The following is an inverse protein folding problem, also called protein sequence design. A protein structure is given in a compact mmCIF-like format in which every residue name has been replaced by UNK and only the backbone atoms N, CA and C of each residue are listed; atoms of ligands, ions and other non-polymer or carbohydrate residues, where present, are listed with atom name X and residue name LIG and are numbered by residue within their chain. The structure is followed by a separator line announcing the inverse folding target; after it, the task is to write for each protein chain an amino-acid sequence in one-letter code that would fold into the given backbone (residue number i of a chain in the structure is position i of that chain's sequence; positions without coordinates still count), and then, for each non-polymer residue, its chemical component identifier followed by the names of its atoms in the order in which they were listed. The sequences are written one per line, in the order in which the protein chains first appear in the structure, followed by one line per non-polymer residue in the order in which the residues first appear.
data_IF_286449894759
#
_entry.id   IF_286449894759
#
_cell.length_a   1.000
_cell.length_b   1.000
_cell.length_c   1.000
_cell.angle_alpha   90.00
_cell.angle_beta   90.00
_cell.angle_gamma   90.00
#
_symmetry.space_group_name_H-M   'P 1'
#
loop_
_entity.id
_entity.type
_entity.pdbx_description
1 polymer ?
#
# COMPACT_ATOMS: atom_id res chain seq x y z
N UNK A 1 2.63 6.37 19.15
CA UNK A 1 2.90 5.26 18.88
C UNK A 1 3.87 4.65 18.74
N UNK A 2 4.48 3.37 18.04
CA UNK A 2 5.79 2.91 17.58
C UNK A 2 5.65 3.82 16.16
N UNK A 3 4.98 3.80 15.38
CA UNK A 3 5.11 4.74 13.73
C UNK A 3 5.90 5.97 14.30
N UNK A 4 4.79 6.51 14.88
CA UNK A 4 5.30 8.09 14.93
C UNK A 4 7.12 8.12 15.73
N UNK A 5 7.13 7.13 16.75
CA UNK A 5 9.09 7.16 17.52
C UNK A 5 9.55 7.02 16.28
N UNK A 6 9.39 5.36 15.30
CA UNK A 6 10.27 5.58 14.50
C UNK A 6 10.17 6.34 13.32
N UNK A 7 9.37 7.04 12.90
CA UNK A 7 9.87 8.28 12.03
C UNK A 7 10.54 9.53 12.53
N UNK A 8 10.19 9.80 13.46
CA UNK A 8 10.68 10.74 13.72
C UNK A 8 12.11 10.64 14.62
N UNK A 9 12.10 9.23 14.73
CA UNK A 9 14.14 8.71 14.96
C UNK A 9 14.80 8.90 13.70
N UNK A 10 13.51 8.28 12.40
CA UNK A 10 14.32 8.45 11.10
C UNK A 10 14.69 9.59 10.46
N UNK A 11 13.86 10.45 10.84
CA UNK A 11 14.17 12.13 9.74
C UNK A 11 15.13 12.54 10.87
N UNK A 12 15.08 12.30 12.65
CA UNK A 12 16.67 13.12 13.25
C UNK A 12 17.79 12.48 12.82
N UNK A 13 17.75 11.07 12.44
CA UNK A 13 19.01 10.50 11.86
C UNK A 13 19.20 10.74 10.39
N UNK A 14 18.82 10.54 9.64
CA UNK A 14 19.04 10.74 7.80
C UNK A 14 18.26 12.57 7.80
N UNK A 15 17.72 12.73 8.27
CA UNK A 15 17.08 14.67 7.50
C UNK A 15 15.97 13.78 6.40
N UNK A 16 16.81 14.61 4.84
CA UNK A 16 16.51 14.33 3.69
C UNK A 16 16.73 13.69 2.97
N UNK A 17 17.88 12.88 3.44
CA UNK A 17 18.76 11.66 2.57
C UNK A 17 17.43 10.15 2.70
N UNK A 18 16.54 10.48 3.52
CA UNK A 18 15.40 9.52 3.85
C UNK A 18 14.25 10.15 3.60
N UNK A 19 13.21 9.38 2.48
CA UNK A 19 11.97 9.42 2.64
C UNK A 19 11.21 8.50 3.42
N UNK A 20 10.57 9.17 4.13
CA UNK A 20 9.86 7.91 4.98
C UNK A 20 8.07 8.06 4.67
N UNK A 21 8.18 7.54 3.90
CA UNK A 21 6.49 6.71 3.65
C UNK A 21 5.88 6.36 4.96
N UNK A 22 4.95 6.35 5.62
CA UNK A 22 3.86 5.70 6.32
C UNK A 22 2.63 5.05 5.98
N UNK A 23 2.20 3.30 5.98
CA UNK A 23 1.18 3.40 6.14
C UNK A 23 -0.13 3.61 7.00
N UNK A 24 -1.04 4.01 6.08
CA UNK A 24 -2.26 4.32 7.35
C UNK A 24 -3.49 3.59 6.87
N UNK A 25 -3.85 3.02 8.01
CA UNK A 25 -4.85 2.40 8.06
C UNK A 25 -5.06 1.36 9.54
N UNK A 26 -6.39 0.91 10.01
CA UNK A 26 -6.85 0.89 11.15
C UNK A 26 -6.47 -0.38 11.44
N UNK A 27 -6.32 -1.31 10.70
CA UNK A 27 -6.31 -2.66 11.00
C UNK A 27 -5.49 -3.49 11.63
N UNK A 28 -4.30 -2.55 12.08
CA UNK A 28 -2.77 -3.25 13.34
C UNK A 28 -3.56 -2.72 14.33
N UNK A 29 -4.41 -1.49 14.39
CA UNK A 29 -4.88 -1.19 15.85
C UNK A 29 -6.22 -1.37 15.83
N UNK A 30 -6.88 -1.87 15.70
CA UNK A 30 -8.36 -2.61 15.80
C UNK A 30 -8.41 -3.99 16.48
N UNK A 31 -9.05 -4.27 17.95
CA UNK A 31 -9.25 -5.96 17.84
C UNK A 31 -9.97 -6.61 16.74
N UNK A 32 -10.66 -6.40 15.86
CA UNK A 32 -11.23 -7.27 15.13
C UNK A 32 -10.64 -7.31 14.10
N UNK A 33 -9.28 -6.38 13.56
CA UNK A 33 -8.73 -6.83 12.30
C UNK A 33 -8.87 -5.72 11.35
N UNK A 34 -10.12 -5.01 11.04
CA UNK A 34 -10.67 -4.28 9.93
C UNK A 34 -10.13 -3.81 9.49
N UNK A 35 -9.70 -2.68 8.49
CA UNK A 35 -9.36 -1.45 7.69
C UNK A 35 -10.18 -0.58 8.51
N UNK A 36 -11.36 -0.40 8.92
CA UNK A 36 -12.00 0.51 9.36
C UNK A 36 -12.86 0.13 10.74
N UNK A 37 -13.63 0.87 11.23
CA UNK A 37 -14.39 0.66 12.36
C UNK A 37 -15.98 -0.50 12.19
N UNK A 38 -16.28 -0.52 12.76
CA UNK A 38 -17.11 -2.11 12.28
C UNK A 38 -18.19 -2.15 13.28
N UNK A 39 -19.73 -2.01 12.66
CA UNK A 39 -20.80 -2.03 13.26
C UNK A 39 -21.44 -3.54 13.21
N UNK A 40 -21.98 -4.59 13.92
CA UNK A 40 -21.81 -5.79 13.60
C UNK A 40 -20.97 -6.54 13.12
N UNK A 41 -21.42 -6.58 11.99
CA UNK A 41 -20.29 -7.67 11.04
C UNK A 41 -20.28 -6.88 10.05
N UNK A 42 -20.65 -5.56 9.66
CA UNK A 42 -19.97 -4.51 8.26
C UNK A 42 -18.97 -3.25 8.69
N UNK A 43 -18.05 -2.91 8.47
CA UNK A 43 -16.68 -2.25 8.04
C UNK A 43 -17.82 -1.10 7.79
N UNK A 44 -17.79 0.03 8.50
CA UNK A 44 -18.83 1.48 8.16
C UNK A 44 -18.02 2.43 7.98
N UNK A 45 -18.18 2.80 6.39
CA UNK A 45 -16.87 3.78 5.71
C UNK A 45 -17.41 4.96 6.12
N UNK A 46 -18.06 5.90 6.19
CA UNK A 46 -17.99 7.41 6.72
C UNK A 46 -17.60 7.61 8.08
N UNK A 47 -18.00 6.65 9.12
CA UNK A 47 -17.72 6.72 10.38
C UNK A 47 -15.92 6.26 10.38
N UNK A 48 -14.90 5.19 9.47
CA UNK A 48 -14.13 5.43 9.63
C UNK A 48 -13.41 6.18 8.82
N UNK A 49 -13.20 7.32 8.12
CA UNK A 49 -12.93 8.27 7.72
C UNK A 49 -12.01 8.95 8.98
N UNK A 50 -12.70 9.56 9.79
CA UNK A 50 -12.49 10.58 11.06
C UNK A 50 -11.22 9.61 11.78
N UNK A 51 -11.12 8.57 12.13
CA UNK A 51 -10.11 7.97 12.50
C UNK A 51 -8.95 7.96 11.52
N UNK A 52 -9.19 7.60 10.06
CA UNK A 52 -7.81 7.29 9.52
C UNK A 52 -7.38 8.59 9.00
N UNK A 53 -8.10 9.58 9.18
CA UNK A 53 -7.52 11.28 8.91
C UNK A 53 -6.59 11.45 10.25
N UNK A 54 -7.21 11.25 11.46
CA UNK A 54 -6.35 11.40 12.54
C UNK A 54 -5.05 10.73 12.43
N UNK A 55 -4.92 9.31 12.01
CA UNK A 55 -3.76 8.40 11.60
C UNK A 55 -3.00 9.38 10.77
N UNK A 56 -3.56 9.26 9.66
CA UNK A 56 -2.52 10.37 8.73
C UNK A 56 -1.71 11.53 9.58
N UNK A 57 -2.10 12.36 9.55
CA UNK A 57 -2.08 13.70 10.55
C UNK A 57 -0.74 13.61 12.23
N UNK A 58 -1.20 12.28 12.71
CA UNK A 58 -0.55 11.88 13.28
C UNK A 58 0.91 11.34 12.66
N UNK A 59 0.93 10.63 11.66
CA UNK A 59 2.01 10.43 11.27
C UNK A 59 3.01 11.93 10.49
N UNK A 60 1.92 12.76 10.03
CA UNK A 60 2.66 13.93 9.23
C UNK A 60 2.93 15.15 10.51
N UNK A 61 2.35 15.08 11.63
CA UNK A 61 2.80 15.67 12.42
C UNK A 61 4.69 15.43 13.26
N UNK A 62 4.40 13.60 12.96
CA UNK A 62 5.53 13.00 13.25
C UNK A 62 6.76 13.30 12.18
N UNK A 63 6.74 13.58 11.27
CA UNK A 63 7.16 14.42 10.12
C UNK A 63 7.36 13.35 9.13
N UNK A 64 6.26 12.35 8.90
CA UNK A 64 6.63 11.90 7.39
C UNK A 64 6.48 12.28 6.13
N UNK A 65 7.12 12.13 5.15
CA UNK A 65 7.24 12.72 4.05
C UNK A 65 5.80 12.11 3.15
N UNK A 66 5.72 11.31 3.50
CA UNK A 66 4.42 10.60 2.46
C UNK A 66 3.34 9.69 3.54
N UNK A 67 1.90 9.56 3.19
CA UNK A 67 1.17 8.88 3.66
C UNK A 67 0.36 8.02 2.65
N UNK A 68 0.22 6.93 3.31
CA UNK A 68 -0.11 5.88 2.18
C UNK A 68 -1.61 5.20 2.72
N UNK A 69 -2.78 5.62 2.79
CA UNK A 69 -4.02 4.80 2.89
C UNK A 69 -4.08 3.60 2.37
N UNK A 70 -4.22 2.73 3.07
CA UNK A 70 -4.48 1.40 2.87
C UNK A 70 -5.42 1.11 2.45
N UNK A 71 -6.60 1.26 3.50
CA UNK A 71 -7.96 0.85 3.77
C UNK A 71 -8.63 0.19 2.82
N UNK A 72 -8.59 1.12 1.72
CA UNK A 72 -10.23 1.09 1.35
C UNK A 72 -11.53 1.44 0.93
N UNK A 73 -11.67 3.00 1.83
CA UNK A 73 -12.73 3.77 2.19
C UNK A 73 -12.99 4.43 1.65
N UNK A 74 -14.23 4.69 0.85
CA UNK A 74 -14.24 5.34 -0.09
C UNK A 74 -14.67 6.70 0.54
N UNK A 75 -13.92 7.64 -0.36
CA UNK A 75 -13.59 9.32 -0.08
C UNK A 75 -12.36 9.73 1.12
N UNK A 76 -11.83 8.58 1.21
CA UNK A 76 -10.97 8.86 2.21
C UNK A 76 -9.24 9.79 1.81
N UNK A 77 -9.29 9.48 0.23
CA UNK A 77 -8.22 10.44 -0.32
C UNK A 77 -8.31 11.89 0.48
N UNK A 78 -9.57 12.34 -0.31
CA UNK A 78 -9.74 13.92 0.14
C UNK A 78 -10.44 13.96 0.90
N UNK A 79 -10.73 13.09 2.20
CA UNK A 79 -10.67 13.01 3.73
C UNK A 79 -9.44 13.78 4.13
N UNK A 80 -8.08 12.63 3.85
CA UNK A 80 -6.76 13.08 4.28
C UNK A 80 -6.63 14.25 3.54
N UNK A 81 -6.62 14.71 2.66
CA UNK A 81 -6.18 15.76 2.43
C UNK A 81 -6.39 17.04 2.38
N UNK A 82 -7.98 16.90 3.21
CA UNK A 82 -8.59 17.73 3.43
C UNK A 82 -7.94 18.60 5.21
N UNK A 83 -7.52 17.46 5.82
CA UNK A 83 -7.45 17.15 7.41
C UNK A 83 -5.94 17.76 7.11
N UNK A 84 -5.04 17.33 6.40
CA UNK A 84 -3.52 17.08 6.64
C UNK A 84 -3.58 19.28 5.91
N UNK A 85 -3.84 19.17 4.87
CA UNK A 85 -3.93 21.07 4.85
C UNK A 85 -4.91 21.97 5.97
N UNK A 86 -6.28 21.58 6.58
CA UNK A 86 -6.38 22.54 7.86
C UNK A 86 -5.43 22.17 8.48
N UNK A 87 -4.53 21.37 8.68
CA UNK A 87 -3.30 21.34 9.70
C UNK A 87 -2.02 21.83 9.49
N UNK A 88 -1.91 22.23 7.78
CA UNK A 88 -0.71 23.40 7.57
C UNK A 88 0.34 22.19 7.26
N UNK A 89 0.07 20.60 6.90
CA UNK A 89 0.79 19.69 6.37
C UNK A 89 0.59 19.61 4.83
N UNK A 90 0.47 20.52 4.17
CA UNK A 90 0.42 20.61 2.29
C UNK A 90 1.02 20.53 1.90
N UNK A 91 2.80 20.18 2.53
CA UNK A 91 3.73 19.52 1.68
C UNK A 91 3.80 17.85 2.45
N UNK A 92 2.78 17.34 3.05
CA UNK A 92 3.01 16.03 2.27
C UNK A 92 1.85 15.36 1.89
N UNK A 93 2.85 14.26 1.02
CA UNK A 93 2.09 13.80 -0.26
C UNK A 93 1.38 12.13 0.05
N UNK A 94 0.65 11.97 -0.49
CA UNK A 94 -0.23 11.18 -0.64
C UNK A 94 -0.12 10.14 -1.20
N UNK A 95 0.17 8.72 -1.00
CA UNK A 95 0.24 7.70 -1.94
C UNK A 95 -0.86 6.59 -1.58
N UNK A 96 -1.89 7.13 -2.86
CA UNK A 96 -2.88 6.27 -2.54
C UNK A 96 -3.32 4.94 -3.04
N UNK A 97 -3.38 4.12 -2.14
CA UNK A 97 -3.43 2.36 -2.20
C UNK A 97 -4.75 2.30 -3.33
N UNK A 98 -4.57 3.02 -4.30
CA UNK A 98 -6.13 2.99 -5.32
C UNK A 98 -6.50 1.58 -5.86
N UNK A 99 -5.78 0.83 -6.19
CA UNK A 99 -6.40 -1.10 -6.84
C UNK A 99 -5.52 -1.17 -5.88
N UNK A 100 -6.71 -2.00 -4.84
CA UNK A 100 -6.50 -3.13 -3.95
C UNK A 100 -6.81 -3.92 -3.51
N UNK A 101 -6.60 -5.02 -4.38
CA UNK A 101 -7.27 -6.36 -4.65
C UNK A 101 -7.75 -6.95 -3.05
N UNK A 102 -8.80 -7.80 -2.61
CA UNK A 102 -9.03 -9.45 -1.61
C UNK A 102 -8.24 -10.02 -2.40
N UNK A 103 -6.81 -10.04 -2.32
CA UNK A 103 -6.46 -11.44 -2.63
C UNK A 103 -5.80 -12.43 -1.85
N UNK A 104 -5.70 -13.14 -2.08
CA UNK A 104 -4.64 -14.55 -1.33
C UNK A 104 -3.32 -14.85 -1.53
N UNK A 105 -2.57 -14.00 -2.03
CA UNK A 105 -1.12 -13.61 -1.71
C UNK A 105 -0.63 -12.64 -0.44
N UNK A 106 -1.71 -11.98 0.34
CA UNK A 106 -1.46 -11.44 1.61
C UNK A 106 -1.31 -12.73 2.82
N UNK A 107 -1.44 -13.99 2.85
CA UNK A 107 -1.08 -14.87 4.13
C UNK A 107 -0.21 -14.51 4.80
N UNK A 108 1.41 -14.46 4.03
CA UNK A 108 2.45 -14.67 5.16
C UNK A 108 2.28 -12.95 5.50
N UNK A 109 1.95 -11.92 5.14
CA UNK A 109 2.06 -10.11 5.83
C UNK A 109 0.73 -10.41 7.39
N UNK A 110 -0.08 -10.83 7.14
CA UNK A 110 -0.93 -11.49 7.91
C UNK A 110 -0.67 -12.10 9.30
N UNK A 111 0.46 -12.77 8.97
CA UNK A 111 1.06 -13.41 10.20
C UNK A 111 1.85 -12.53 10.50
N UNK A 112 2.52 -12.14 9.77
CA UNK A 112 3.59 -11.02 9.93
C UNK A 112 3.04 -9.61 11.03
N UNK A 113 1.55 -8.83 10.57
CA UNK A 113 1.11 -8.31 10.83
C UNK A 113 0.24 -7.97 11.96
N UNK A 114 0.10 -9.26 12.45
CA UNK A 114 -1.62 -9.64 13.32
C UNK A 114 -2.47 -9.10 12.89
N UNK A 115 -2.87 -9.36 11.02
CA UNK A 115 -4.04 -8.19 10.95
C UNK A 115 -5.20 -8.62 10.26
N UNK A 116 -4.90 -10.34 10.71
CA UNK A 116 -5.81 -11.00 9.75
C UNK A 116 -7.42 -11.09 10.26
N UNK A 117 -8.72 -10.38 9.74
CA UNK A 117 -9.57 -10.21 10.28
C UNK A 117 -10.31 -11.26 11.08
N UNK A 118 -10.80 -11.42 12.55
CA UNK A 118 -11.53 -12.18 13.74
C UNK A 118 -12.48 -13.20 12.94
N UNK A 119 -13.18 -12.25 12.17
CA UNK A 119 -14.53 -12.49 11.35
C UNK A 119 -14.69 -11.68 10.11
N UNK A 120 -15.20 -12.87 9.32
CA UNK A 120 -15.41 -12.33 7.65
C UNK A 120 -14.89 -12.08 7.40
N UNK A 121 -14.61 -11.35 5.70
CA UNK A 121 -13.26 -11.40 5.14
C UNK A 121 -13.28 -9.86 4.71
N UNK A 122 -12.37 -9.31 3.92
CA UNK A 122 -12.03 -7.96 3.28
C UNK A 122 -13.00 -7.32 1.81
N UNK A 123 -13.59 -8.26 1.34
CA UNK A 123 -14.20 -8.48 -0.12
C UNK A 123 -15.23 -7.27 0.12
N UNK A 124 -15.86 -6.70 1.29
CA UNK A 124 -16.51 -5.66 1.28
C UNK A 124 -16.26 -4.03 0.95
N UNK A 125 -14.54 -3.81 0.73
CA UNK A 125 -14.33 -2.99 0.47
C UNK A 125 -12.35 -3.03 -0.25
N UNK A 126 -12.08 -4.20 -0.51
CA UNK A 126 -10.98 -4.54 -1.36
C UNK A 126 -11.39 -5.15 -2.25
N UNK A 127 -11.09 -4.96 -3.44
CA UNK A 127 -11.51 -5.18 -4.70
C UNK A 127 -11.71 -6.26 -5.55
N UNK A 128 -12.52 -7.08 -6.22
CA UNK A 128 -12.67 -8.40 -6.47
C UNK A 128 -11.42 -8.54 -7.73
N UNK A 129 -10.68 -9.27 -7.59
CA UNK A 129 -9.20 -9.99 -8.46
C UNK A 129 -10.05 -9.77 -10.09
N UNK A 130 -11.18 -10.33 -10.36
CA UNK A 130 -11.89 -10.01 -11.63
C UNK A 130 -11.92 -9.03 -12.40
N UNK A 131 -12.13 -7.94 -11.56
CA UNK A 131 -12.04 -6.32 -12.03
C UNK A 131 -10.84 -5.48 -12.45
N UNK A 132 -10.95 -5.46 -14.01
CA UNK A 132 -10.21 -4.52 -13.88
C UNK A 132 -10.77 -3.26 -14.42
N UNK A 133 -11.90 -3.32 -14.63
CA UNK A 133 -13.08 -1.15 -15.09
C UNK A 133 -12.96 -0.81 -14.05
N UNK A 134 -13.45 -1.37 -12.59
CA UNK A 134 -13.66 -1.05 -11.76
C UNK A 134 -11.83 -0.76 -10.81
N UNK A 135 -10.88 -1.05 -10.99
CA UNK A 135 -9.54 -0.71 -11.39
C UNK A 135 -9.03 0.31 -11.57
N UNK A 136 -9.67 1.07 -12.68
CA UNK A 136 -9.72 2.40 -13.58
C UNK A 136 -10.90 3.12 -13.00
N UNK A 137 -11.94 2.47 -12.53
CA UNK A 137 -12.22 4.48 -11.67
C UNK A 137 -11.98 4.13 -9.99
N UNK A 138 -11.91 3.10 -9.81
CA UNK A 138 -10.81 3.73 -8.62
C UNK A 138 -9.91 4.42 -8.62
N UNK A 139 -8.69 4.15 -9.35
CA UNK A 139 -7.52 5.14 -10.17
C UNK A 139 -7.76 6.86 -9.84
N UNK A 140 -9.03 6.63 -10.67
CA UNK A 140 -9.90 8.10 -11.40
C UNK A 140 -10.46 9.02 -10.38
N UNK A 141 -11.23 8.26 -9.44
CA UNK A 141 -11.87 8.63 -7.93
C UNK A 141 -10.67 9.14 -7.44
N UNK A 142 -9.41 8.72 -7.20
CA UNK A 142 -8.02 9.24 -5.95
C UNK A 142 -7.60 10.31 -6.40
N UNK A 143 -7.03 10.23 -8.16
CA UNK A 143 -6.59 11.43 -8.81
C UNK A 143 -7.29 12.36 -8.74
N UNK A 144 -8.60 12.14 -9.09
CA UNK A 144 -9.64 13.44 -8.68
C UNK A 144 -9.69 14.09 -7.11
N UNK A 145 -9.96 13.54 -6.03
CA UNK A 145 -9.82 13.19 -4.78
C UNK A 145 -8.14 13.87 -4.10
N UNK A 146 -6.82 14.06 -5.08
CA UNK A 146 -5.67 14.61 -4.65
C UNK A 146 -4.58 14.00 -4.26
N UNK A 147 -4.96 12.33 -5.07
CA UNK A 147 -3.84 11.78 -4.56
C UNK A 147 -2.86 12.26 -5.55
N UNK A 148 -1.20 12.22 -4.83
CA UNK A 148 0.18 12.35 -5.74
C UNK A 148 0.70 11.41 -6.80
N UNK A 149 0.37 10.26 -6.01
CA UNK A 149 0.26 8.51 -6.39
C UNK A 149 -0.21 7.79 -5.86
N UNK A 150 -0.74 7.42 -7.40
CA UNK A 150 -1.22 5.96 -6.74
C UNK A 150 -0.27 4.32 -6.87
N UNK A 151 -1.25 3.40 -6.50
CA UNK A 151 -0.61 1.93 -6.47
C UNK A 151 -1.77 0.47 -6.47
N UNK A 152 -1.09 -0.08 -7.44
CA UNK A 152 -1.74 -1.49 -7.16
C UNK A 152 -0.94 -2.25 -6.56
N UNK A 153 -2.07 -3.37 -6.22
CA UNK A 153 -1.65 -4.36 -4.97
C UNK A 153 -2.87 -5.19 -5.08
N UNK A 154 -1.91 -6.41 -5.40
CA UNK A 154 -0.76 -6.82 -5.40
C UNK A 154 -0.20 -6.75 -6.89
N UNK A 155 0.99 -7.43 -7.03
CA UNK A 155 1.80 -6.91 -8.66
C UNK A 155 1.84 -8.08 -9.34
N UNK A 156 2.48 -9.02 -9.48
CA UNK A 156 2.83 -10.17 -10.28
C UNK A 156 1.72 -10.69 -11.12
N UNK A 157 0.15 -11.05 -10.22
CA UNK A 157 -0.68 -11.41 -10.53
C UNK A 157 -1.71 -10.70 -11.48
N UNK A 158 -1.22 -9.22 -11.47
CA UNK A 158 -2.20 -7.71 -11.95
C UNK A 158 -1.21 -6.89 -12.72
N UNK A 159 -0.18 -7.69 -13.21
CA UNK A 159 0.45 -6.54 -14.29
C UNK A 159 -0.14 -6.24 -15.32
N UNK A 160 -1.34 -6.71 -16.08
CA UNK A 160 -2.50 -6.29 -16.67
C UNK A 160 -3.07 -4.96 -16.40
N UNK A 161 -3.54 -5.48 -15.03
CA UNK A 161 -4.00 -4.07 -14.03
C UNK A 161 -3.09 -2.31 -13.94
N UNK A 162 -2.01 -3.08 -13.43
CA UNK A 162 -0.76 -1.88 -13.67
C UNK A 162 -0.98 -1.57 -15.11
N UNK A 163 -0.43 -2.06 -15.99
CA UNK A 163 -0.80 -1.74 -17.84
C UNK A 163 -1.80 -0.52 -17.54
N UNK A 164 -3.22 -1.29 -17.18
CA UNK A 164 -4.38 -0.65 -17.64
C UNK A 164 -4.49 0.74 -17.01
N UNK A 165 -3.95 1.01 -15.54
CA UNK A 165 -4.07 2.14 -14.79
C UNK A 165 -2.68 3.32 -15.11
N UNK A 166 -1.75 2.52 -15.58
CA UNK A 166 -0.81 3.39 -16.26
C UNK A 166 -1.04 4.28 -17.37
N UNK A 167 -2.09 3.45 -18.43
CA UNK A 167 -2.30 4.09 -19.86
C UNK A 167 -3.61 5.59 -18.99
N UNK A 168 -4.16 5.34 -18.08
CA UNK A 168 -5.13 6.20 -17.80
C UNK A 168 -5.05 7.66 -17.13
N UNK A 169 -3.70 7.37 -16.20
CA UNK A 169 -3.45 8.54 -15.42
C UNK A 169 -1.50 8.71 -15.87
N UNK A 170 -1.53 9.92 -15.63
CA UNK A 170 -0.03 10.74 -15.59
C UNK A 170 0.85 11.07 -14.12
N UNK A 171 0.09 10.98 -12.87
CA UNK A 171 0.73 9.93 -11.73
C UNK A 171 1.55 9.49 -11.61
N UNK A 172 2.64 9.54 -10.85
CA UNK A 172 3.55 8.09 -10.36
C UNK A 172 2.97 6.59 -10.23
N UNK A 173 2.84 6.32 -10.67
CA UNK A 173 2.70 4.45 -10.41
C UNK A 173 3.28 3.96 -9.66
N UNK A 174 3.22 3.47 -8.47
CA UNK A 174 3.74 2.21 -7.80
C UNK A 174 3.41 0.96 -7.57
N UNK A 175 3.91 -0.48 -7.70
CA UNK A 175 3.53 -1.42 -7.36
C UNK A 175 4.05 -2.49 -5.89
N UNK A 176 3.04 -2.95 -5.59
CA UNK A 176 3.51 -3.66 -4.41
C UNK A 176 3.97 -5.34 -5.08
N UNK A 177 4.71 -5.60 -4.87
CA UNK A 177 5.28 -6.60 -4.78
C UNK A 177 5.40 -7.51 -3.71
N UNK A 178 4.21 -8.27 -3.42
CA UNK A 178 3.41 -8.37 -1.86
C UNK A 178 4.46 -10.04 -1.42
N UNK A 179 4.09 -9.71 0.00
CA UNK A 179 4.41 -11.03 0.93
C UNK A 179 4.25 -12.48 0.32
N UNK A 180 3.07 -13.14 -0.49
CA UNK A 180 3.05 -13.94 -0.99
C UNK A 180 3.71 -14.25 -2.04
N UNK A 181 4.12 -13.66 -2.90
CA UNK A 181 4.96 -13.59 -3.99
C UNK A 181 6.47 -13.65 -3.82
N UNK A 182 6.52 -12.83 -2.73
CA UNK A 182 8.15 -13.12 -1.89
C UNK A 182 8.35 -14.39 -1.60
N UNK A 183 7.32 -14.63 -0.27
CA UNK A 183 7.43 -16.12 -0.12
C UNK A 183 7.46 -17.37 -1.10
N UNK A 184 6.69 -17.15 -1.97
CA UNK A 184 6.81 -18.18 -2.73
C UNK A 184 7.92 -18.19 -3.86
N UNK A 185 8.95 -17.02 -3.96
CA UNK A 185 10.23 -17.18 -4.55
C UNK A 185 10.91 -17.86 -3.68
N UNK A 186 10.87 -17.18 -2.32
CA UNK A 186 12.07 -17.66 -1.25
C UNK A 186 11.49 -19.74 -1.16
N UNK A 187 10.51 -19.88 -0.85
CA UNK A 187 10.31 -21.25 -1.18
C UNK A 187 10.95 -21.91 -2.39
N UNK A 188 10.95 -21.84 -3.23
CA UNK A 188 11.35 -22.08 -4.46
C UNK A 188 12.80 -22.19 -4.86
N UNK A 189 13.14 -21.11 -4.16
CA UNK A 189 14.80 -21.51 -4.69
C UNK A 189 15.54 -21.93 -3.67
N UNK A 190 14.66 -21.77 -2.20
CA UNK A 190 15.11 -22.51 -1.22
C UNK A 190 15.05 -24.82 -1.57
N UNK A 191 14.52 -24.89 -2.31
CA UNK A 191 14.38 -26.37 -2.65
C UNK A 191 15.40 -26.40 -4.04
N UNK A 192 15.94 -25.48 -4.51
CA UNK A 192 16.55 -25.32 -5.58
C UNK A 192 15.99 -25.51 -7.02
N UNK A 193 14.17 -24.80 -7.13
CA UNK A 193 13.94 -24.93 -8.18
C UNK A 193 13.90 -23.55 -9.57
N UNK A 194 14.62 -22.66 -8.17
CA UNK A 194 14.27 -21.37 -9.24
C UNK A 194 15.57 -20.43 -8.54
N UNK A 195 16.82 -20.24 -9.70
CA UNK A 195 17.46 -18.70 -9.57
C UNK A 195 17.13 -17.83 -8.92
N UNK A 196 16.91 -17.68 -7.35
CA UNK A 196 16.16 -16.32 -6.71
C UNK A 196 17.08 -15.09 -7.21
N UNK A 197 18.24 -14.93 -7.45
CA UNK A 197 18.53 -13.57 -7.87
C UNK A 197 18.22 -13.38 -9.46
N UNK A 198 17.87 -14.24 -10.02
CA UNK A 198 17.60 -14.33 -11.47
C UNK A 198 15.92 -13.85 -11.52
N UNK A 199 15.47 -14.85 -10.53
CA UNK A 199 13.66 -14.55 -11.01
C UNK A 199 13.41 -13.55 -10.29
N UNK A 200 13.85 -12.66 -9.28
CA UNK A 200 13.99 -11.39 -8.22
C UNK A 200 14.18 -10.80 -9.38
N UNK A 201 15.04 -10.36 -10.26
CA UNK A 201 15.30 -9.72 -11.12
C UNK A 201 14.16 -9.48 -12.32
N UNK A 202 14.18 -10.61 -12.86
CA UNK A 202 13.38 -10.83 -13.41
C UNK A 202 11.57 -10.51 -13.73
N UNK A 203 11.38 -10.59 -12.50
CA UNK A 203 10.03 -9.91 -11.68
C UNK A 203 9.78 -8.61 -11.43
N UNK A 204 11.12 -8.02 -10.98
CA UNK A 204 11.13 -6.40 -11.15
C UNK A 204 11.00 -5.70 -12.46
N UNK A 205 11.83 -6.42 -13.56
CA UNK A 205 11.87 -5.88 -14.69
C UNK A 205 10.12 -6.36 -15.29
N UNK A 206 9.43 -7.18 -14.96
CA UNK A 206 8.11 -7.37 -15.24
C UNK A 206 6.83 -6.41 -14.91
N UNK A 207 7.37 -6.14 -13.55
CA UNK A 207 6.70 -5.08 -12.82
C UNK A 207 6.72 -3.61 -13.42
N UNK A 208 8.38 -2.97 -13.69
CA UNK A 208 8.51 -1.56 -14.41
C UNK A 208 8.00 -1.95 -15.71
N UNK A 209 8.58 -3.10 -16.60
CA UNK A 209 7.63 -3.11 -17.71
C UNK A 209 6.06 -2.60 -17.92
N UNK A 210 5.33 -3.35 -16.88
CA UNK A 210 3.94 -3.17 -16.70
C UNK A 210 3.56 -1.99 -16.66
N UNK A 211 4.41 -0.91 -16.12
CA UNK A 211 4.01 0.66 -16.22
C UNK A 211 4.29 1.24 -14.91
N UNK A 212 4.87 0.48 -13.51
CA UNK A 212 5.45 1.01 -12.44
C UNK A 212 6.75 1.38 -12.42
N UNK A 213 6.62 2.87 -11.96
CA UNK A 213 7.68 3.71 -11.34
C UNK A 213 8.47 3.57 -10.13
N UNK A 214 7.31 3.12 -9.75
CA UNK A 214 8.12 2.62 -8.19
C UNK A 214 7.11 1.28 -7.53
N UNK A 215 8.63 0.64 -7.08
CA UNK A 215 8.13 -1.06 -6.55
C UNK A 215 8.41 -1.00 -5.34
N UNK A 216 7.43 -1.61 -4.37
CA UNK A 216 7.32 -1.46 -2.95
C UNK A 216 7.78 -3.33 -2.83
N UNK A 217 9.04 -3.78 -2.25
CA UNK A 217 9.12 -5.20 -2.62
C UNK A 217 10.05 -5.61 -1.41
N UNK A 218 9.70 -6.76 -0.33
CA UNK A 218 10.72 -7.36 0.50
C UNK A 218 11.55 -7.53 -0.19
N UNK A 219 11.56 -7.85 -1.53
CA UNK A 219 13.49 -8.26 -1.52
C UNK A 219 14.23 -7.25 -2.06
N UNK A 220 13.79 -5.83 -1.79
CA UNK A 220 14.94 -4.77 -1.68
C UNK A 220 16.17 -4.87 -1.11
N UNK A 221 16.17 -5.04 -0.60
CA UNK A 221 17.89 -5.53 0.43
C UNK A 221 18.46 -6.34 -0.17
N UNK A 222 18.22 -7.72 -0.30
CA UNK A 222 18.64 -8.54 -1.00
C UNK A 222 18.78 -8.33 -2.59
N UNK A 223 18.38 -7.83 -3.29
CA UNK A 223 18.47 -7.14 -4.26
C UNK A 223 19.88 -6.29 -4.85
N UNK A 224 19.73 -5.18 -3.42
CA UNK A 224 20.96 -4.43 -3.42
C UNK A 224 22.02 -5.05 -3.24
N UNK A 225 22.19 -5.62 -2.06
CA UNK A 225 23.43 -6.15 -1.47
C UNK A 225 24.19 -7.27 -2.53
N UNK A 226 22.93 -8.09 -2.94
CA UNK A 226 23.42 -9.35 -3.94
C UNK A 226 23.32 -9.17 -5.31
N UNK A 227 23.38 -7.68 -5.29
CA UNK A 227 23.66 -6.70 -7.08
C UNK A 227 23.30 -7.48 -7.80
N UNK A 228 21.69 -7.75 -7.67
CA UNK A 228 20.71 -8.37 -8.51
C UNK A 228 19.89 -7.31 -9.43
N UNK A 229 20.19 -6.17 -9.54
CA UNK A 229 20.15 -4.94 -10.21
C UNK A 229 20.87 -4.80 -11.06
#
# INVERSE_FOLDING_TARGET
GAVQRAVARLKTEYGDDLIVMTDVCLCAYTDHGHCGLVEGLRVVNDASLEPIVRTALSHAEAGADVVAPSDMMDGRIAAIRDGLDDQGHENVALLAYAVKYASAYYGPFRDAADSSPQHGDRQSYQMDARNVLEALREADLDEAEGADMLMVKPALAYLDVIQAVRSTTTLPLSAYNVSGEYAAVKAAAERGWLDEARVVRENLYAIRRAGADQIITYHARDALQGRWL
#
